data_IF_756498249942
#
_entry.id   IF_756498249942
#
_cell.length_a   1.000
_cell.length_b   1.000
_cell.length_c   1.000
_cell.angle_alpha   90.00
_cell.angle_beta   90.00
_cell.angle_gamma   90.00
#
_symmetry.space_group_name_H-M   'P 1'
#
loop_
_entity.id
_entity.type
_entity.pdbx_description
1 polymer ?
#
# COMPACT_ATOMS: atom_id res chain seq x y z
N UNK A 1 10.94 -10.36 9.89
CA UNK A 1 9.59 -9.78 8.91
C UNK A 1 9.02 -10.21 8.08
N UNK A 2 6.98 -10.93 8.48
CA UNK A 2 6.39 -11.01 7.16
C UNK A 2 5.01 -9.68 6.65
N UNK A 3 5.77 -8.92 5.39
CA UNK A 3 5.31 -7.92 4.97
C UNK A 3 3.99 -8.11 4.00
N UNK A 4 2.82 -7.74 4.30
CA UNK A 4 1.90 -8.06 3.20
C UNK A 4 1.81 -6.67 2.93
N UNK A 5 1.45 -6.20 1.35
CA UNK A 5 1.00 -4.95 0.80
C UNK A 5 -0.12 -5.35 -0.16
N UNK A 6 -1.32 -4.88 -0.15
CA UNK A 6 -2.13 -4.71 -0.71
C UNK A 6 -3.18 -3.80 -0.73
N UNK A 7 -2.84 -2.54 -2.19
CA UNK A 7 -4.31 -2.39 -2.83
C UNK A 7 -5.50 -2.57 -2.74
N UNK A 8 -6.51 -2.76 -1.57
CA UNK A 8 -7.71 -3.22 -1.10
C UNK A 8 -8.75 -2.20 -1.98
N UNK A 9 -8.38 -1.20 -2.95
CA UNK A 9 -9.57 -0.97 -3.58
C UNK A 9 -10.79 -0.44 -3.33
N UNK A 10 -10.17 0.20 -1.47
CA UNK A 10 -11.77 0.60 -0.80
C UNK A 10 -12.71 -0.62 -0.46
N UNK A 11 -12.37 -2.32 -0.78
CA UNK A 11 -13.18 -3.10 -0.77
C UNK A 11 -14.16 -3.40 -1.81
N UNK A 12 -14.26 -2.65 -2.53
CA UNK A 12 -14.77 -2.54 -4.20
C UNK A 12 -14.92 -3.99 -4.94
N UNK A 13 -13.64 -4.64 -4.58
CA UNK A 13 -13.85 -5.92 -5.27
C UNK A 13 -13.23 -6.24 -6.47
N UNK A 14 -13.07 -7.08 -7.22
CA UNK A 14 -12.38 -6.87 -8.14
C UNK A 14 -13.33 -6.74 -9.77
N UNK A 15 -13.26 -5.42 -10.73
CA UNK A 15 -14.16 -5.57 -11.75
C UNK A 15 -13.63 -6.95 -13.02
N UNK A 16 -14.20 -8.19 -12.76
CA UNK A 16 -13.39 -9.30 -13.25
C UNK A 16 -14.37 -9.30 -15.17
N UNK A 17 -13.48 -8.15 -15.75
CA UNK A 17 -13.62 -7.95 -17.18
C UNK A 17 -13.68 -6.16 -17.37
N UNK A 18 -12.91 -5.32 -18.13
CA UNK A 18 -13.23 -4.80 -18.87
C UNK A 18 -14.52 -3.81 -19.07
N UNK A 19 -15.51 -4.50 -19.90
CA UNK A 19 -16.71 -4.08 -19.88
C UNK A 19 -17.48 -4.12 -18.74
N UNK A 20 -16.66 -5.11 -17.63
CA UNK A 20 -17.87 -4.76 -16.13
C UNK A 20 -17.03 -3.56 -15.23
N UNK A 21 -15.88 -3.27 -15.68
CA UNK A 21 -15.39 -2.20 -14.35
C UNK A 21 -15.93 -0.68 -15.05
N UNK A 22 -16.13 -0.51 -16.37
CA UNK A 22 -17.17 0.96 -16.77
C UNK A 22 -18.88 0.26 -16.17
N UNK A 23 -19.07 -0.78 -16.00
CA UNK A 23 -20.36 -1.16 -15.34
C UNK A 23 -20.43 -0.59 -14.11
N UNK A 24 -19.30 -1.13 -13.54
CA UNK A 24 -19.59 -1.01 -11.82
C UNK A 24 -18.55 0.53 -11.32
N UNK A 25 -19.17 1.74 -11.75
CA UNK A 25 -18.55 3.20 -10.86
C UNK A 25 -19.30 3.14 -9.94
N UNK A 26 -20.48 2.43 -9.96
CA UNK A 26 -21.70 2.45 -8.75
C UNK A 26 -20.79 1.97 -7.78
N UNK A 27 -20.42 0.80 -7.65
CA UNK A 27 -19.41 0.18 -6.70
C UNK A 27 -18.39 1.11 -5.93
N UNK A 28 -18.16 1.98 -6.03
CA UNK A 28 -17.33 3.27 -5.70
C UNK A 28 -18.44 4.01 -4.85
N UNK A 29 -19.77 3.80 -4.90
CA UNK A 29 -20.64 4.85 -3.92
C UNK A 29 -21.00 3.57 -2.73
N UNK A 30 -21.40 2.35 -2.91
CA UNK A 30 -21.62 1.22 -2.02
C UNK A 30 -20.73 0.57 -2.38
N UNK A 31 -20.20 -0.35 -0.74
CA UNK A 31 -18.89 -1.20 -1.01
C UNK A 31 -19.93 -2.67 -0.30
N UNK A 32 -19.43 -3.83 -1.24
CA UNK A 32 -20.14 -5.10 -0.09
C UNK A 32 -19.38 -5.46 0.93
N UNK A 33 -19.35 -6.04 1.66
CA UNK A 33 -18.68 -6.07 3.14
C UNK A 33 -18.19 -7.75 2.54
N UNK A 34 -18.36 -8.37 1.61
CA UNK A 34 -17.69 -9.63 1.55
C UNK A 34 -16.67 -10.03 0.70
N UNK A 35 -16.07 -9.00 -0.25
CA UNK A 35 -15.08 -8.27 -0.18
C UNK A 35 -13.52 -8.16 0.91
N UNK A 36 -13.84 -7.04 1.57
CA UNK A 36 -13.42 -7.02 2.83
C UNK A 36 -13.10 -8.11 3.57
N UNK A 37 -14.53 -8.89 3.74
CA UNK A 37 -14.16 -10.27 4.82
C UNK A 37 -13.45 -11.68 4.40
N UNK A 38 -13.07 -11.13 2.98
CA UNK A 38 -12.02 -12.08 2.48
C UNK A 38 -10.64 -11.89 2.07
N UNK A 39 -10.07 -10.38 2.75
CA UNK A 39 -9.04 -9.95 2.85
C UNK A 39 -8.85 -9.85 4.26
N UNK A 40 -9.72 -10.14 5.04
CA UNK A 40 -10.03 -10.13 6.72
C UNK A 40 -9.17 -11.90 6.73
N UNK A 41 -9.83 -12.52 5.80
CA UNK A 41 -9.24 -14.26 6.22
C UNK A 41 -8.24 -14.51 5.76
N UNK A 42 -7.94 -13.69 4.36
CA UNK A 42 -6.38 -13.90 3.67
C UNK A 42 -5.17 -13.00 5.04
N UNK A 43 -5.42 -12.45 5.28
CA UNK A 43 -4.43 -11.96 7.04
C UNK A 43 -4.61 -12.88 7.82
N UNK A 44 -5.68 -13.48 7.81
CA UNK A 44 -5.88 -14.50 9.20
C UNK A 44 -4.80 -15.75 8.61
N UNK A 45 -4.81 -16.02 7.50
CA UNK A 45 -4.24 -17.09 7.12
C UNK A 45 -2.63 -16.68 6.83
N UNK A 46 -2.00 -15.82 6.37
CA UNK A 46 -0.88 -15.22 6.18
C UNK A 46 -0.40 -14.72 7.55
N UNK A 47 -1.01 -14.37 8.78
CA UNK A 47 -0.20 -13.76 9.75
C UNK A 47 0.66 -12.98 9.59
N UNK A 48 0.63 -11.75 9.20
CA UNK A 48 2.19 -10.97 8.38
C UNK A 48 1.98 -10.40 9.92
N UNK A 49 3.56 -9.50 10.19
CA UNK A 49 4.24 -9.12 10.68
C UNK A 49 4.07 -7.48 10.96
N UNK A 50 3.71 -7.17 9.50
CA UNK A 50 3.66 -5.50 8.92
C UNK A 50 2.35 -5.63 7.73
N UNK A 51 1.56 -4.71 7.87
CA UNK A 51 0.34 -4.88 6.73
C UNK A 51 0.36 -2.84 6.06
N UNK A 52 0.74 -3.19 5.06
CA UNK A 52 0.57 -2.37 4.00
C UNK A 52 -0.43 -1.90 3.10
N UNK A 53 -1.47 -1.32 3.78
CA UNK A 53 -2.89 -1.11 2.53
C UNK A 53 -2.97 -0.23 2.06
N UNK A 54 -3.07 0.09 0.49
CA UNK A 54 -3.45 1.36 0.05
C UNK A 54 -5.06 1.07 -0.38
N UNK A 55 -5.41 2.51 -0.49
CA UNK A 55 -6.85 2.31 -0.74
C UNK A 55 -7.87 1.72 0.15
N UNK A 56 -7.56 2.17 1.16
CA UNK A 56 -8.41 1.32 2.78
C UNK A 56 -9.09 2.74 2.92
N UNK A 57 -10.57 1.87 3.82
CA UNK A 57 -11.60 3.20 3.72
C UNK A 57 -11.59 2.93 6.10
N UNK A 58 -11.64 4.43 6.11
CA UNK A 58 -11.23 4.88 7.48
C UNK A 58 -13.27 4.87 8.37
N UNK A 59 -13.95 4.53 7.81
CA UNK A 59 -15.54 4.48 8.10
C UNK A 59 -16.07 5.39 7.45
N UNK A 60 -15.94 5.25 6.47
CA UNK A 60 -17.33 6.71 5.54
C UNK A 60 -18.42 5.65 5.44
N UNK A 61 -19.25 6.13 4.71
CA UNK A 61 -20.75 5.61 4.67
C UNK A 61 -20.95 4.55 3.90
N UNK A 62 -19.78 4.77 2.99
CA UNK A 62 -20.12 3.68 1.73
C UNK A 62 -19.40 2.18 2.21
N UNK A 63 -18.99 1.94 3.70
CA UNK A 63 -18.54 1.03 3.85
C UNK A 63 -19.60 0.70 5.58
N UNK A 64 -20.23 1.56 5.63
CA UNK A 64 -21.79 1.46 6.69
C UNK A 64 -20.89 1.84 8.00
N UNK A 65 -19.69 2.65 8.30
CA UNK A 65 -18.80 3.44 9.57
C UNK A 65 -17.57 2.28 9.69
N UNK A 66 -17.60 0.95 9.26
CA UNK A 66 -16.60 0.41 8.84
C UNK A 66 -15.34 0.73 8.41
N UNK A 67 -14.42 0.81 9.39
CA UNK A 67 -12.74 1.17 9.08
C UNK A 67 -11.76 -0.27 9.26
N UNK A 68 -12.17 -0.52 7.62
CA UNK A 68 -10.99 -1.39 7.60
C UNK A 68 -9.35 -1.73 7.81
N UNK A 69 -8.73 -0.04 8.33
CA UNK A 69 -7.13 -0.64 9.31
C UNK A 69 -7.45 -1.13 10.69
N UNK A 70 -9.02 0.07 10.90
CA UNK A 70 -9.13 -0.89 12.51
C UNK A 70 -9.54 -2.44 12.34
N UNK A 71 -10.19 -2.78 11.93
CA UNK A 71 -10.58 -4.03 11.52
C UNK A 71 -9.30 -5.16 11.70
N UNK A 72 -8.37 -4.54 10.30
CA UNK A 72 -6.98 -5.36 10.43
C UNK A 72 -6.56 -5.48 11.56
N UNK A 73 -6.26 -4.29 12.24
CA UNK A 73 -5.32 -3.74 13.14
C UNK A 73 -5.90 -4.77 15.01
N UNK A 74 -7.52 -5.23 14.78
CA UNK A 74 -8.06 -6.14 15.50
C UNK A 74 -7.43 -7.69 15.37
N UNK A 75 -6.76 -7.82 14.13
CA UNK A 75 -6.21 -9.19 14.11
C UNK A 75 -5.06 -9.36 14.08
N UNK A 76 -4.35 -8.09 14.08
CA UNK A 76 -2.59 -8.40 14.08
C UNK A 76 -2.30 -8.46 15.86
N UNK A 77 -3.13 -7.96 16.67
CA UNK A 77 -3.07 -7.36 17.99
C UNK A 77 -4.14 -8.37 18.76
N UNK A 78 -3.91 -9.53 19.40
CA UNK A 78 -4.98 -10.23 20.15
C UNK A 78 -5.23 -9.13 21.15
N UNK A 79 -4.93 -8.16 21.76
CA UNK A 79 -4.91 -7.33 22.67
C UNK A 79 -4.95 -5.77 21.99
N UNK A 80 -5.90 -4.85 22.07
CA UNK A 80 -5.99 -3.80 21.57
C UNK A 80 -4.80 -2.79 21.37
N UNK A 81 -4.55 -2.31 20.54
CA UNK A 81 -3.16 -1.57 20.73
C UNK A 81 -4.05 -0.06 19.92
N UNK A 82 -3.50 0.68 20.39
CA UNK A 82 -3.96 2.22 19.75
C UNK A 82 -3.68 2.26 18.72
N UNK A 83 -4.89 2.11 17.40
CA UNK A 83 -5.38 2.64 15.90
C UNK A 83 -4.39 3.55 15.50
N UNK A 84 -3.80 4.11 14.84
CA UNK A 84 -3.32 5.13 14.35
C UNK A 84 -4.47 6.12 14.07
N UNK A 85 -4.85 7.67 13.91
CA UNK A 85 -5.73 8.19 13.74
C UNK A 85 -5.67 8.26 12.23
N UNK A 86 -6.71 7.67 11.60
CA UNK A 86 -6.60 7.67 10.20
C UNK A 86 -6.34 8.85 9.74
N UNK A 87 -5.67 9.67 8.87
CA UNK A 87 -4.83 10.51 7.96
C UNK A 87 -5.50 10.62 6.48
N UNK A 88 -5.90 11.64 6.06
CA UNK A 88 -6.83 11.60 4.58
C UNK A 88 -5.33 11.47 3.62
N UNK A 89 -5.52 10.82 2.63
CA UNK A 89 -4.51 10.24 1.46
C UNK A 89 -4.12 11.89 0.69
N UNK A 90 -5.23 12.94 0.96
CA UNK A 90 -5.17 14.33 0.56
C UNK A 90 -3.96 15.64 1.39
N UNK A 91 -3.58 15.21 2.27
CA UNK A 91 -3.11 16.06 3.15
C UNK A 91 -4.12 16.98 3.98
N UNK A 92 -3.45 17.42 4.85
CA UNK A 92 -4.39 18.76 5.86
C UNK A 92 -4.59 20.13 4.94
N UNK A 93 -4.21 20.58 4.05
CA UNK A 93 -4.26 21.89 3.16
C UNK A 93 -4.96 21.54 2.21
N UNK A 94 -5.29 20.52 1.63
CA UNK A 94 -6.06 20.08 0.06
C UNK A 94 -7.72 20.70 0.68
N UNK A 95 -7.97 21.09 -0.69
CA UNK A 95 -9.68 21.04 -0.39
C UNK A 95 -10.45 19.75 -0.53
N UNK A 96 -9.71 18.91 -0.89
CA UNK A 96 -10.50 17.45 -1.42
C UNK A 96 -10.45 16.84 -0.17
N UNK A 97 -9.84 17.00 0.78
CA UNK A 97 -9.52 16.35 2.92
C UNK A 97 -10.87 17.33 3.63
N UNK A 98 -11.57 18.20 2.95
CA UNK A 98 -12.55 18.87 3.69
C UNK A 98 -13.83 18.40 3.01
N UNK A 99 -13.73 17.70 1.64
CA UNK A 99 -15.00 16.75 1.42
C UNK A 99 -15.09 15.31 1.85
N UNK A 100 -16.35 14.88 2.68
CA UNK A 100 -16.92 14.26 3.67
C UNK A 100 -16.86 12.55 2.93
N UNK A 101 -16.91 12.46 1.60
CA UNK A 101 -16.46 10.88 0.99
C UNK A 101 -14.94 10.63 0.86
N UNK A 102 -13.93 11.87 0.76
CA UNK A 102 -12.49 11.66 1.04
C UNK A 102 -11.67 12.25 1.36
N UNK A 103 -12.41 12.35 2.93
CA UNK A 103 -11.57 12.26 4.10
C UNK A 103 -11.56 11.21 4.77
N UNK A 104 -12.24 10.30 4.45
CA UNK A 104 -12.21 8.98 4.81
C UNK A 104 -11.63 7.88 4.08
N UNK A 105 -11.34 8.55 3.08
CA UNK A 105 -9.98 7.51 1.85
C UNK A 105 -8.84 7.23 2.42
N UNK A 106 -8.12 6.62 3.05
CA UNK A 106 -6.71 6.42 3.81
C UNK A 106 -5.74 5.55 3.07
N UNK A 107 -4.64 5.59 3.52
CA UNK A 107 -3.48 4.35 3.41
C UNK A 107 -2.92 4.23 4.95
N UNK A 108 -2.84 2.69 5.03
CA UNK A 108 -2.50 2.28 6.32
C UNK A 108 -1.30 1.46 6.59
N UNK A 109 -0.51 1.86 7.98
CA UNK A 109 0.61 0.61 8.02
C UNK A 109 0.66 0.22 9.47
N UNK A 110 -0.04 -0.72 9.33
CA UNK A 110 -0.59 -1.72 10.93
C UNK A 110 0.89 -2.47 10.53
N UNK A 111 1.33 -2.57 12.04
CA UNK A 111 2.49 -3.60 12.60
C UNK A 111 1.98 -4.36 13.34
N UNK A 112 2.41 -5.58 14.06
CA UNK A 112 2.53 -6.01 15.49
C UNK A 112 3.06 -5.18 16.61
N UNK A 113 4.04 -4.75 16.48
CA UNK A 113 5.17 -4.26 16.94
C UNK A 113 4.60 -3.05 17.73
N UNK A 114 4.67 -2.24 18.99
CA UNK A 114 4.42 -1.03 19.28
C UNK A 114 4.76 0.46 19.01
N UNK A 115 5.60 0.15 17.87
CA UNK A 115 6.21 1.36 17.10
C UNK A 115 5.45 2.22 16.63
N UNK A 116 5.64 3.61 16.96
CA UNK A 116 5.17 4.95 16.62
C UNK A 116 5.02 5.11 14.88
N UNK A 117 3.73 5.32 14.48
CA UNK A 117 3.63 5.51 12.79
C UNK A 117 3.97 6.86 12.84
N UNK A 118 4.89 7.18 11.72
CA UNK A 118 5.25 8.45 11.65
C UNK A 118 4.43 8.73 10.21
N UNK A 119 4.11 10.31 9.59
CA UNK A 119 3.64 10.87 8.54
C UNK A 119 4.15 11.40 8.06
N UNK A 120 4.52 11.70 6.61
CA UNK A 120 5.18 12.37 6.09
C UNK A 120 4.03 12.99 4.86
N UNK A 121 4.21 14.03 3.86
CA UNK A 121 3.29 14.66 3.11
C UNK A 121 4.50 14.96 2.01
N UNK A 122 3.91 14.46 0.46
CA UNK A 122 4.46 14.63 -1.12
C UNK A 122 4.45 16.16 -1.13
N UNK A 123 5.16 17.11 -1.77
CA UNK A 123 4.93 18.49 -1.60
C UNK A 123 3.87 18.77 -2.72
N UNK A 124 4.02 17.09 -3.80
CA UNK A 124 2.84 17.62 -5.28
C UNK A 124 1.93 16.36 -5.66
N UNK A 125 1.25 16.87 -6.40
CA UNK A 125 -0.37 15.18 -6.29
C UNK A 125 -1.14 15.34 -5.46
N UNK A 126 -2.01 14.51 -5.95
CA UNK A 126 -3.27 14.34 -5.00
C UNK A 126 -3.02 13.17 -3.97
N UNK A 127 -2.46 12.25 -4.35
CA UNK A 127 -1.98 11.14 -3.05
C UNK A 127 -0.69 11.49 -2.93
N UNK A 128 -0.77 12.16 -1.34
CA UNK A 128 0.55 12.77 -0.82
C UNK A 128 0.85 11.87 0.61
N UNK A 129 0.29 11.38 1.23
CA UNK A 129 0.27 10.46 2.12
C UNK A 129 1.40 9.50 2.26
N UNK A 130 2.99 9.62 2.85
CA UNK A 130 3.51 8.13 3.30
C UNK A 130 3.78 7.94 4.69
N UNK A 131 3.54 6.82 4.85
CA UNK A 131 3.72 6.18 6.07
C UNK A 131 4.98 5.94 6.60
N UNK A 132 5.67 5.76 7.54
CA UNK A 132 6.75 4.95 8.20
C UNK A 132 6.95 4.59 9.22
N UNK A 133 7.05 3.66 9.77
CA UNK A 133 6.83 2.55 11.02
C UNK A 133 7.73 1.92 10.78
N UNK A 134 8.65 1.20 11.69
CA UNK A 134 9.67 0.60 12.26
C UNK A 134 9.12 -0.96 12.77
N UNK A 135 10.04 -2.30 12.06
CA UNK A 135 9.26 -3.35 12.44
C UNK A 135 10.39 -4.28 12.58
N UNK A 136 10.85 -5.24 13.67
CA UNK A 136 12.10 -6.06 13.54
C UNK A 136 13.34 -5.17 13.17
N UNK A 137 14.01 -3.88 13.55
CA UNK A 137 14.23 -3.11 12.97
C UNK A 137 14.65 -2.86 11.63
N UNK A 138 13.87 -2.85 10.67
CA UNK A 138 13.47 -2.86 9.44
C UNK A 138 12.56 -1.23 9.69
N UNK A 139 13.10 -0.22 8.94
CA UNK A 139 12.05 0.54 8.84
C UNK A 139 11.33 0.67 7.39
N UNK A 140 9.73 0.54 7.20
CA UNK A 140 9.02 0.61 6.23
C UNK A 140 8.28 1.79 6.03
N UNK A 141 8.40 2.19 5.24
CA UNK A 141 7.71 3.40 3.98
C UNK A 141 6.63 3.12 3.35
N UNK A 142 5.52 3.14 3.19
CA UNK A 142 4.23 2.81 2.67
C UNK A 142 4.15 3.97 1.60
N UNK A 143 3.72 4.17 0.18
CA UNK A 143 3.35 4.89 -0.58
C UNK A 143 2.34 4.68 -1.59
N UNK A 144 1.83 5.86 -1.79
CA UNK A 144 0.53 5.73 -3.05
C UNK A 144 0.90 7.13 -4.01
N UNK A 145 1.70 6.73 -5.69
CA UNK A 145 2.18 7.63 -6.13
C UNK A 145 0.95 7.89 -6.92
N UNK A 146 1.30 9.38 -7.32
CA UNK A 146 0.49 10.02 -8.77
C UNK A 146 -0.18 9.09 -9.77
N UNK A 147 -0.98 9.72 -10.44
CA UNK A 147 -1.35 8.98 -11.86
C UNK A 147 -0.89 9.66 -12.84
N UNK A 148 -0.38 10.98 -12.76
CA UNK A 148 0.83 11.55 -13.76
C UNK A 148 2.29 11.11 -13.74
N UNK A 149 2.54 11.15 -14.55
CA UNK A 149 4.57 9.98 -14.86
C UNK A 149 4.44 12.10 -14.03
N UNK A 150 4.41 13.09 -14.78
CA UNK A 150 5.33 14.17 -13.94
C UNK A 150 5.19 14.20 -12.47
N UNK A 151 4.05 14.17 -12.19
CA UNK A 151 4.10 14.05 -10.85
C UNK A 151 4.98 13.19 -10.14
N UNK A 152 4.70 11.68 -10.58
CA UNK A 152 6.08 11.13 -10.00
C UNK A 152 6.81 11.11 -10.25
N UNK A 153 7.68 11.34 -11.12
CA UNK A 153 9.06 11.67 -11.16
C UNK A 153 9.31 12.84 -9.66
N UNK A 154 8.54 14.26 -9.58
CA UNK A 154 8.59 14.72 -8.62
C UNK A 154 8.56 14.49 -6.86
N UNK A 155 7.56 12.72 -7.04
CA UNK A 155 7.65 12.22 -5.87
C UNK A 155 8.54 11.80 -5.47
N UNK A 156 9.02 11.22 -6.48
CA UNK A 156 10.42 10.07 -6.25
C UNK A 156 11.61 11.28 -6.13
N UNK A 157 11.55 11.88 -6.38
CA UNK A 157 12.99 12.91 -6.35
C UNK A 157 12.62 13.66 -4.80
N UNK A 158 11.56 13.61 -4.25
CA UNK A 158 11.35 13.89 -2.45
C UNK A 158 11.50 12.72 -2.28
N UNK A 159 11.27 11.39 -2.24
CA UNK A 159 11.88 10.42 -1.65
C UNK A 159 13.08 9.97 -1.96
N UNK A 160 13.46 10.34 -2.68
CA UNK A 160 14.87 10.24 -3.06
C UNK A 160 16.16 10.93 -1.48
N UNK A 161 15.38 11.93 -1.61
CA UNK A 161 15.90 13.14 -0.09
C UNK A 161 15.76 12.53 1.14
N UNK A 162 14.16 11.83 1.56
CA UNK A 162 13.26 11.47 2.68
C UNK A 162 13.74 10.18 3.26
N UNK A 163 14.06 9.33 2.10
CA UNK A 163 14.66 7.68 2.31
C UNK A 163 15.84 8.11 3.62
N UNK A 164 16.22 7.09 4.70
CA UNK A 164 17.13 7.05 5.59
C UNK A 164 18.26 6.72 4.81
N UNK A 165 19.55 6.76 4.25
CA UNK A 165 20.54 5.86 4.07
C UNK A 165 21.87 4.66 4.90
N UNK A 166 21.36 3.71 4.32
CA UNK A 166 22.61 2.69 5.16
C UNK A 166 21.90 1.92 6.38
N UNK A 167 21.00 2.70 6.13
CA UNK A 167 20.08 1.94 7.13
C UNK A 167 18.91 0.97 6.83
N UNK A 168 18.31 -0.27 7.13
CA UNK A 168 17.99 -1.15 7.09
C UNK A 168 16.05 -0.73 6.33
N UNK A 169 15.90 -0.05 5.30
CA UNK A 169 14.69 -0.01 4.57
C UNK A 169 13.92 -0.76 3.53
N UNK A 170 12.36 -0.69 4.09
CA UNK A 170 11.35 -0.95 2.58
C UNK A 170 10.75 -0.05 2.14
N UNK A 171 10.48 0.15 1.27
CA UNK A 171 10.02 1.19 0.39
C UNK A 171 8.87 0.16 -0.34
N UNK A 172 7.42 0.33 0.18
CA UNK A 172 6.45 -0.84 -0.36
C UNK A 172 4.99 0.27 -0.66
N UNK A 173 3.95 -0.31 -1.48
CA UNK A 173 3.08 0.43 -2.28
C UNK A 173 2.88 0.45 -3.55
N UNK A 174 1.39 1.08 -4.00
CA UNK A 174 0.90 1.30 -5.22
C UNK A 174 1.45 2.36 -6.04
N UNK A 175 2.81 2.38 -6.80
CA UNK A 175 3.82 3.17 -7.44
C UNK A 175 3.13 3.62 -8.79
N UNK A 176 1.96 3.19 -9.62
CA UNK A 176 1.36 3.50 -10.43
C UNK A 176 2.19 3.45 -11.96
N UNK A 177 3.08 3.12 -12.02
CA UNK A 177 4.56 2.66 -13.04
C UNK A 177 4.07 2.04 -14.10
N UNK A 178 2.96 2.48 -15.20
CA UNK A 178 2.57 2.30 -16.52
C UNK A 178 3.50 2.16 -17.26
N UNK A 179 4.64 2.55 -16.85
CA UNK A 179 6.00 2.27 -18.14
C UNK A 179 6.60 1.14 -17.48
N UNK A 180 6.55 0.41 -16.53
CA UNK A 180 7.58 -0.22 -15.72
C UNK A 180 8.18 0.20 -15.47
N UNK A 181 9.48 -0.43 -14.33
CA UNK A 181 10.37 -0.45 -13.09
C UNK A 181 11.47 0.33 -14.55
N UNK A 182 11.81 -0.34 -15.14
CA UNK A 182 13.14 0.29 -16.04
C UNK A 182 13.18 1.39 -16.91
N UNK A 183 11.64 1.90 -16.62
CA UNK A 183 11.36 2.94 -17.40
C UNK A 183 10.95 4.51 -16.40
N UNK A 184 10.56 4.26 -15.20
CA UNK A 184 10.30 5.01 -14.65
C UNK A 184 11.14 5.17 -13.07
N UNK A 185 11.24 3.98 -12.42
CA UNK A 185 11.92 4.14 -11.45
C UNK A 185 13.86 3.83 -11.06
N UNK A 186 14.11 3.68 -12.60
CA UNK A 186 15.46 2.78 -12.65
C UNK A 186 16.32 3.45 -12.46
N UNK A 187 16.48 4.68 -12.01
CA UNK A 187 16.99 6.15 -11.99
C UNK A 187 16.94 6.14 -10.19
N UNK A 188 16.17 6.07 -10.27
CA UNK A 188 15.23 5.97 -8.13
C UNK A 188 16.31 4.99 -7.74
N UNK A 189 15.74 4.06 -8.09
CA UNK A 189 16.22 2.45 -7.77
C UNK A 189 18.14 2.44 -7.96
N UNK A 190 18.75 3.22 -9.08
CA UNK A 190 20.31 3.13 -8.61
C UNK A 190 20.85 4.56 -7.80
N UNK A 191 20.23 5.29 -7.65
CA UNK A 191 20.11 6.61 -6.74
C UNK A 191 20.57 6.26 -5.15
N UNK A 192 18.98 5.31 -4.98
CA UNK A 192 18.68 5.01 -3.34
C UNK A 192 19.51 3.54 -3.26
N UNK A 193 20.18 2.44 -4.15
CA UNK A 193 20.69 1.47 -4.14
C UNK A 193 19.77 0.28 -3.57
N UNK A 194 18.10 0.98 -3.53
CA UNK A 194 17.03 0.00 -3.58
C UNK A 194 16.88 -1.06 -4.71
N UNK A 195 16.61 -2.39 -4.32
CA UNK A 195 16.07 -3.28 -5.01
C UNK A 195 14.88 -3.92 -5.07
N UNK A 196 14.30 -4.56 -5.99
CA UNK A 196 12.87 -4.80 -6.34
C UNK A 196 12.73 -6.22 -6.08
N UNK A 197 11.91 -6.60 -4.79
CA UNK A 197 11.79 -7.47 -4.50
C UNK A 197 10.91 -8.97 -5.67
N UNK A 198 10.28 -8.26 -6.12
CA UNK A 198 9.80 -8.70 -7.23
C UNK A 198 10.70 -9.37 -8.59
N UNK A 199 11.53 -10.06 -8.26
CA UNK A 199 12.83 -10.25 -9.53
C UNK A 199 12.32 -10.97 -10.17
N UNK A 200 11.56 -11.34 -10.19
CA UNK A 200 10.83 -12.13 -11.48
C UNK A 200 9.37 -11.32 -12.32
N UNK A 201 9.47 -9.90 -11.72
CA UNK A 201 8.41 -8.65 -12.22
C UNK A 201 7.12 -9.10 -12.76
N UNK A 202 6.58 -10.14 -11.31
CA UNK A 202 5.03 -10.28 -11.92
C UNK A 202 4.02 -8.88 -11.56
N UNK A 203 3.03 -9.36 -12.92
CA UNK A 203 2.20 -8.32 -12.99
C UNK A 203 1.44 -8.16 -11.29
N UNK A 204 0.49 -7.25 -11.19
CA UNK A 204 -0.14 -7.33 -10.58
C UNK A 204 -1.35 -6.27 -10.55
N UNK A 205 -1.76 -6.20 -11.86
CA UNK A 205 -2.66 -5.48 -12.04
C UNK A 205 -3.29 -5.92 -13.49
N UNK A 206 -4.32 -5.54 -13.91
CA UNK A 206 -5.47 -5.77 -13.09
C UNK A 206 -5.65 -7.38 -12.80
N UNK A 207 -6.01 -7.54 -11.53
CA UNK A 207 -5.81 -8.69 -10.43
C UNK A 207 -6.56 -10.01 -11.38
N UNK A 208 -7.51 -10.00 -12.63
CA UNK A 208 -8.00 -10.65 -12.99
C UNK A 208 -7.50 -11.35 -14.22
N UNK A 209 -6.99 -10.37 -15.01
CA UNK A 209 -6.07 -10.34 -15.92
C UNK A 209 -4.44 -9.81 -15.68
N UNK A 210 -3.53 -10.05 -14.92
CA UNK A 210 -2.17 -9.03 -14.79
C UNK A 210 -1.33 -8.89 -15.92
N UNK A 211 -1.23 -7.78 -16.15
CA UNK A 211 -0.59 -7.03 -17.13
C UNK A 211 0.55 -6.06 -16.68
N UNK A 212 0.55 -5.50 -15.41
CA UNK A 212 1.38 -4.63 -15.86
C UNK A 212 1.21 -4.88 -13.70
N UNK A 213 2.96 -4.53 -13.33
CA UNK A 213 3.24 -4.46 -12.23
C UNK A 213 3.55 -2.68 -11.76
N UNK A 214 2.45 -2.73 -11.23
CA UNK A 214 2.09 -1.50 -10.45
C UNK A 214 2.43 -1.30 -9.09
N UNK A 215 2.32 -2.28 -8.24
CA UNK A 215 2.52 -2.55 -6.59
C UNK A 215 4.38 -3.05 -6.40
N UNK A 216 4.71 -2.35 -5.45
CA UNK A 216 6.32 -2.92 -5.42
C UNK A 216 6.24 -2.79 -3.93
N UNK A 217 7.78 -4.25 -3.54
CA UNK A 217 8.48 -3.80 -2.80
C UNK A 217 10.09 -3.57 -2.53
N UNK A 218 10.14 -2.43 -2.29
CA UNK A 218 11.75 -2.32 -3.05
C UNK A 218 12.63 -2.14 -1.25
N UNK A 219 13.56 -2.77 -1.56
CA UNK A 219 14.19 -3.20 -0.23
C UNK A 219 15.72 -2.75 -0.63
N UNK A 220 16.27 -2.50 0.82
CA UNK A 220 17.48 -1.63 0.98
C UNK A 220 18.86 -2.79 0.75
N UNK A 221 20.38 -2.70 0.73
CA UNK A 221 21.32 -3.52 0.72
C UNK A 221 21.50 -4.37 1.91
N UNK A 222 20.32 -3.40 3.15
CA UNK A 222 20.71 -4.38 4.31
C UNK A 222 19.64 -5.17 4.50
N UNK A 223 18.55 -5.58 3.96
CA UNK A 223 17.44 -6.13 3.42
C UNK A 223 17.74 -7.56 3.18
N UNK A 224 17.92 -8.69 3.45
CA UNK A 224 17.47 -9.92 2.58
C UNK A 224 16.02 -10.26 2.52
N UNK A 225 15.71 -10.57 1.17
CA UNK A 225 14.28 -11.05 0.95
C UNK A 225 14.29 -12.83 0.67
N UNK A 226 13.84 -13.09 2.04
CA UNK A 226 13.69 -14.89 1.94
C UNK A 226 13.36 -15.21 0.90
N UNK A 227 11.74 -14.50 1.25
CA UNK A 227 10.36 -15.04 0.43
C UNK A 227 10.00 -13.94 -0.42
N UNK A 228 9.62 -14.46 -1.60
CA UNK A 228 8.16 -13.41 -2.12
C UNK A 228 7.60 -13.86 -2.96
N UNK A 229 6.20 -13.75 -3.06
CA UNK A 229 4.67 -13.85 -3.86
C UNK A 229 4.06 -13.02 -4.19
N UNK A 230 3.64 -12.75 -5.68
CA UNK A 230 2.20 -12.13 -5.69
C UNK A 230 0.96 -13.26 -5.56
N UNK A 231 0.29 -13.06 -4.69
CA UNK A 231 -1.09 -14.27 -4.72
C UNK A 231 -1.88 -14.22 -5.49
N UNK A 232 -2.63 -14.86 -5.98
CA UNK A 232 -3.63 -14.72 -7.27
C UNK A 232 -5.17 -14.55 -6.83
N UNK A 233 -5.22 -13.84 -5.96
CA UNK A 233 -6.46 -13.69 -5.59
C UNK A 233 -7.50 -12.33 -6.27
N UNK A 234 -8.63 -12.72 -6.01
CA UNK A 234 -9.74 -11.72 -6.90
C UNK A 234 -10.55 -10.79 -6.04
N UNK A 235 -10.20 -10.63 -4.93
CA UNK A 235 -10.48 -9.24 -3.47
C UNK A 235 -10.39 -8.40 -4.04
N UNK A 236 -9.48 -7.39 -4.47
CA UNK A 236 -9.36 -6.70 -5.16
C UNK A 236 -8.94 -6.39 -6.96
N UNK A 237 -9.13 -5.20 -7.72
CA UNK A 237 -8.62 -5.07 -8.70
C UNK A 237 -6.95 -5.03 -8.64
N UNK A 238 -6.40 -5.10 -7.80
CA UNK A 238 -4.83 -5.63 -7.46
C UNK A 238 -4.59 -6.62 -6.59
N UNK A 239 -3.56 -7.67 -7.45
CA UNK A 239 -3.01 -8.74 -6.30
C UNK A 239 -2.17 -8.31 -4.90
N UNK A 240 -2.55 -8.68 -3.91
CA UNK A 240 -1.25 -8.55 -2.84
C UNK A 240 -0.03 -8.93 -3.19
N UNK A 241 1.03 -8.48 -2.61
CA UNK A 241 2.66 -8.94 -2.69
C UNK A 241 2.66 -9.21 -0.83
N UNK A 242 3.57 -10.38 -0.64
CA UNK A 242 4.28 -11.20 0.64
C UNK A 242 5.40 -11.21 0.29
N UNK A 243 5.95 -10.57 1.58
CA UNK A 243 7.62 -10.35 1.25
C UNK A 243 8.15 -11.13 2.86
N UNK A 244 8.82 -12.20 2.86
CA UNK A 244 9.42 -12.06 4.30
C UNK A 244 11.28 -11.99 4.10
N UNK A 245 11.19 -11.21 5.12
CA UNK A 245 12.20 -9.93 5.51
C UNK A 245 13.14 -9.93 6.65
N UNK A 246 14.88 -10.28 6.24
CA UNK A 246 15.31 -10.31 7.54
C UNK A 246 16.21 -9.22 7.26
N UNK A 247 16.99 -8.72 8.12
CA UNK A 247 18.13 -7.82 8.30
C UNK A 247 19.26 -8.86 7.75
N UNK A 248 20.15 -8.12 6.44
CA UNK A 248 21.68 -9.01 6.10
C UNK A 248 21.94 -8.86 7.65
N UNK A 249 23.01 -10.15 6.87
CA UNK A 249 24.22 -10.00 8.04
C UNK A 249 25.51 -9.65 7.70
#
# INVERSE_FOLDING_TARGET
>A
MRLLVYNIAYGTGCPGGEAKRLLTVHRYLRTSAFHFSQIVGLVYDLQPDVIGLVEADSGSWRTSGLSHPEKLAQLLSEEVLTVPKPDSKYGPTSFLSRMPYLKSQTNALLARSDSEEKKHYFPCGTKKLILERESDGITVFLVHLGLSRRVRVRQLDYLRELLPKGRPIVLAGDFNTFRGENAELAEFMRDTGLVNANTAHQATYPAWKPLKQLDYILVSPQVEVEHFEVIPVLYSDHLPLVADLKIAQ
#
